data_IF_047211108442
#
_entry.id   IF_047211108442
#
_cell.length_a   1.000
_cell.length_b   1.000
_cell.length_c   1.000
_cell.angle_alpha   90.00
_cell.angle_beta   90.00
_cell.angle_gamma   90.00
#
_symmetry.space_group_name_H-M   'P 1'
#
loop_
_entity.id
_entity.type
_entity.pdbx_description
1 polymer ?
#
# COMPACT_ATOMS: atom_id res chain seq x y z
N UNK A 1 -31.28 -11.28 -20.29
CA UNK A 1 -29.75 -11.94 -19.47
C UNK A 1 -29.38 -10.35 -20.68
N UNK A 2 -29.42 -9.69 -19.73
CA UNK A 2 -28.43 -7.94 -19.99
C UNK A 2 -27.23 -8.69 -20.14
N UNK A 3 -26.90 -8.27 -21.60
CA UNK A 3 -25.56 -7.72 -21.66
C UNK A 3 -24.26 -7.23 -20.86
N UNK A 4 -23.84 -8.24 -20.36
CA UNK A 4 -22.71 -7.59 -19.81
C UNK A 4 -21.86 -6.50 -20.25
N UNK A 5 -21.70 -4.87 -19.54
CA UNK A 5 -21.00 -3.91 -20.48
C UNK A 5 -19.31 -4.45 -20.05
N UNK A 6 -18.95 -4.98 -21.40
CA UNK A 6 -17.26 -4.95 -20.96
C UNK A 6 -16.91 -3.48 -20.98
N UNK A 7 -17.10 -2.76 -19.94
CA UNK A 7 -15.75 -1.44 -19.56
C UNK A 7 -14.42 -1.69 -20.04
N UNK A 8 -13.75 -1.29 -21.09
CA UNK A 8 -12.11 -1.32 -21.40
C UNK A 8 -11.40 -1.46 -19.79
N UNK A 9 -10.52 -2.54 -19.93
CA UNK A 9 -9.69 -2.94 -18.28
C UNK A 9 -8.40 -1.76 -18.11
N UNK A 10 -8.75 -0.58 -18.62
CA UNK A 10 -8.30 0.22 -18.51
C UNK A 10 -8.81 1.23 -17.32
N UNK A 11 -10.30 1.82 -17.40
CA UNK A 11 -10.89 2.51 -16.63
C UNK A 11 -10.38 2.64 -15.25
N UNK A 12 -10.68 3.50 -14.24
CA UNK A 12 -11.15 3.41 -13.20
C UNK A 12 -12.03 2.61 -12.20
N UNK A 13 -12.48 2.19 -11.29
CA UNK A 13 -13.60 1.80 -11.19
C UNK A 13 -14.34 2.99 -11.12
N UNK A 14 -15.45 3.18 -11.65
CA UNK A 14 -16.75 3.72 -11.85
C UNK A 14 -17.95 3.45 -11.08
N UNK A 15 -17.91 3.23 -10.06
CA UNK A 15 -19.43 2.72 -9.24
C UNK A 15 -19.19 1.87 -7.87
N UNK A 16 -20.30 1.44 -7.34
CA UNK A 16 -20.06 0.91 -5.98
C UNK A 16 -20.11 -0.85 -5.61
N UNK A 17 -20.43 -1.33 -7.02
CA UNK A 17 -20.15 -2.90 -7.09
C UNK A 17 -19.43 -2.91 -7.27
N UNK A 18 -18.72 -4.89 -6.74
CA UNK A 18 -17.57 -5.63 -7.51
C UNK A 18 -17.79 -5.80 -8.88
N UNK A 19 -17.48 -5.05 -9.55
CA UNK A 19 -17.32 -5.42 -11.39
C UNK A 19 -16.08 -5.33 -11.45
N UNK A 20 -14.68 -6.29 -11.04
CA UNK A 20 -13.76 -6.09 -11.08
C UNK A 20 -13.40 -7.01 -12.31
N UNK A 21 -13.30 -7.47 -13.35
CA UNK A 21 -12.85 -7.58 -14.74
C UNK A 21 -13.54 -8.77 -14.86
N UNK A 22 -14.57 -9.85 -14.15
CA UNK A 22 -15.09 -10.87 -14.56
C UNK A 22 -14.42 -11.95 -14.42
N UNK A 23 -12.78 -12.29 -13.19
CA UNK A 23 -12.74 -12.98 -12.41
C UNK A 23 -12.92 -13.66 -11.23
N UNK A 24 -13.39 -14.63 -11.23
CA UNK A 24 -13.93 -15.12 -10.02
C UNK A 24 -12.99 -15.16 -8.47
N UNK A 25 -11.72 -14.92 -8.80
CA UNK A 25 -10.88 -15.00 -7.82
C UNK A 25 -9.48 -14.30 -7.69
N UNK A 26 -9.54 -12.86 -8.52
CA UNK A 26 -8.76 -11.65 -8.99
C UNK A 26 -9.15 -10.71 -9.70
N UNK A 27 -8.73 -9.67 -9.81
CA UNK A 27 -9.11 -8.46 -10.39
C UNK A 27 -8.34 -8.69 -11.96
N UNK A 28 -8.51 -7.48 -12.67
CA UNK A 28 -7.07 -8.03 -13.98
C UNK A 28 -5.36 -8.81 -13.32
N UNK A 29 -4.96 -9.35 -14.77
CA UNK A 29 -3.81 -9.18 -14.72
C UNK A 29 -3.07 -7.68 -14.62
N UNK A 30 -2.11 -8.33 -13.42
CA UNK A 30 -0.87 -7.05 -13.35
C UNK A 30 0.05 -6.62 -14.31
N UNK A 31 0.12 -5.45 -14.93
CA UNK A 31 1.11 -5.11 -15.89
C UNK A 31 1.95 -4.26 -15.23
N UNK A 32 3.23 -4.52 -15.16
CA UNK A 32 4.51 -3.77 -14.94
C UNK A 32 5.54 -3.84 -16.37
N UNK A 33 6.12 -2.57 -16.15
CA UNK A 33 7.29 -3.02 -16.86
C UNK A 33 8.42 -3.90 -16.71
N UNK A 34 9.48 -4.43 -17.38
CA UNK A 34 10.58 -4.93 -16.85
C UNK A 34 11.07 -4.33 -15.37
N UNK A 35 11.42 -5.21 -14.32
CA UNK A 35 12.24 -4.40 -13.55
C UNK A 35 13.26 -4.00 -13.47
N UNK A 36 14.29 -3.76 -14.65
CA UNK A 36 15.53 -3.03 -14.80
C UNK A 36 14.64 -2.02 -15.93
N UNK A 37 13.92 -2.20 -16.12
CA UNK A 37 13.25 -1.15 -17.27
C UNK A 37 12.63 0.03 -16.53
N UNK A 38 12.80 1.87 -16.70
CA UNK A 38 12.31 2.62 -16.20
C UNK A 38 10.40 2.38 -17.02
N UNK A 39 9.54 2.95 -16.72
CA UNK A 39 8.74 3.13 -16.94
C UNK A 39 8.56 3.62 -18.62
N UNK A 40 7.44 3.06 -19.45
CA UNK A 40 7.28 4.01 -20.30
C UNK A 40 7.35 5.07 -20.64
N UNK A 41 7.43 6.14 -21.50
CA UNK A 41 7.33 7.47 -21.56
C UNK A 41 5.52 7.62 -21.94
N UNK A 42 5.47 8.63 -21.29
CA UNK A 42 3.74 9.23 -21.85
C UNK A 42 2.91 9.02 -22.96
N UNK A 43 2.09 8.57 -23.70
CA UNK A 43 1.36 9.32 -23.89
C UNK A 43 0.58 10.26 -23.29
N UNK A 44 0.19 11.20 -24.52
CA UNK A 44 -0.95 12.36 -23.54
C UNK A 44 -2.00 12.16 -23.47
N UNK A 45 -2.13 11.01 -22.55
CA UNK A 45 -3.72 10.47 -21.76
C UNK A 45 -3.23 10.92 -20.20
N UNK A 46 -4.39 11.68 -19.67
CA UNK A 46 -4.25 12.34 -18.71
C UNK A 46 -5.73 12.41 -17.47
N UNK A 47 -5.87 11.62 -16.48
CA UNK A 47 -7.10 11.50 -15.80
C UNK A 47 -6.66 11.74 -14.44
N UNK A 48 -6.24 12.85 -14.14
CA UNK A 48 -6.03 14.03 -13.42
C UNK A 48 -7.19 14.22 -12.09
N UNK A 49 -8.10 14.13 -12.68
CA UNK A 49 -9.29 14.77 -11.89
C UNK A 49 -10.52 13.34 -11.41
N UNK A 50 -9.73 11.90 -12.00
CA UNK A 50 -10.31 10.57 -11.78
C UNK A 50 -9.21 10.15 -10.97
N UNK A 51 -8.12 10.91 -10.65
CA UNK A 51 -7.28 9.91 -9.58
C UNK A 51 -7.71 10.96 -7.78
N UNK A 52 -8.48 12.32 -7.68
CA UNK A 52 -8.55 12.96 -6.95
C UNK A 52 -9.68 12.12 -6.16
N UNK A 53 -11.08 11.86 -7.03
CA UNK A 53 -11.96 11.96 -7.05
C UNK A 53 -11.71 9.66 -5.98
N UNK A 54 -11.08 9.31 -7.01
CA UNK A 54 -10.71 8.01 -6.48
C UNK A 54 -10.16 7.92 -5.15
N UNK A 55 -8.96 8.14 -5.12
CA UNK A 55 -7.79 8.89 -3.49
C UNK A 55 -9.24 9.21 -2.45
N UNK A 56 -10.05 9.96 -2.39
CA UNK A 56 -11.22 10.11 -1.51
C UNK A 56 -12.62 8.95 -1.54
N UNK A 57 -12.71 8.44 -2.25
CA UNK A 57 -13.24 7.06 -2.46
C UNK A 57 -12.41 6.59 -1.02
N UNK A 58 -11.52 5.37 -1.12
CA UNK A 58 -10.58 4.74 -0.76
C UNK A 58 -10.90 5.50 1.10
N UNK A 59 -10.89 7.11 1.14
CA UNK A 59 -10.59 7.69 2.11
C UNK A 59 -12.12 7.51 3.06
N UNK A 60 -13.25 7.98 1.89
CA UNK A 60 -14.24 7.32 2.89
C UNK A 60 -14.99 6.25 3.26
N UNK A 61 -14.49 5.32 2.38
CA UNK A 61 -14.31 4.01 2.27
C UNK A 61 -14.15 3.39 3.69
N UNK A 62 -12.89 4.08 4.23
CA UNK A 62 -12.47 4.07 5.74
C UNK A 62 -13.33 4.41 7.19
N UNK A 63 -14.64 5.64 6.67
CA UNK A 63 -14.97 5.86 7.88
C UNK A 63 -16.62 4.91 7.80
N UNK A 64 -16.33 4.82 9.32
CA UNK A 64 -17.37 3.66 10.40
C UNK A 64 -18.40 4.01 9.57
N UNK A 65 -19.22 5.14 9.69
CA UNK A 65 -20.57 5.96 9.53
C UNK A 65 -20.57 6.07 7.91
N UNK A 66 -19.71 5.60 7.08
CA UNK A 66 -20.19 6.24 5.31
C UNK A 66 -20.81 4.94 5.00
N UNK A 67 -22.03 4.76 4.46
CA UNK A 67 -22.99 4.18 4.06
C UNK A 67 -22.17 3.19 2.41
N UNK A 68 -21.30 1.93 2.90
CA UNK A 68 -20.77 1.48 1.89
C UNK A 68 -22.04 0.25 1.60
N UNK A 69 -21.65 0.71 -0.01
CA UNK A 69 -22.66 -0.13 -0.91
C UNK A 69 -22.50 -1.71 -0.69
N UNK A 70 -24.13 -2.55 -0.89
CA UNK A 70 -23.93 -3.92 -0.16
C UNK A 70 -22.91 -4.29 -0.99
N UNK A 71 -21.96 -5.23 -0.88
CA UNK A 71 -21.32 -6.05 -1.74
C UNK A 71 -22.15 -7.03 -1.12
N UNK A 72 -22.32 -8.34 -2.61
CA UNK A 72 -22.81 -9.28 -2.34
C UNK A 72 -21.50 -10.03 -1.28
N UNK A 73 -21.59 -10.57 -0.73
CA UNK A 73 -20.84 -11.79 0.14
C UNK A 73 -20.09 -13.00 -0.82
N UNK A 74 -19.10 -13.51 -1.31
CA UNK A 74 -18.89 -14.49 -1.94
C UNK A 74 -18.85 -15.90 -1.24
N UNK A 75 -19.55 -16.53 -2.06
CA UNK A 75 -20.17 -17.21 -1.41
C UNK A 75 -19.11 -18.23 -0.80
N UNK A 76 -17.79 -18.39 -0.27
CA UNK A 76 -17.17 -19.43 0.32
C UNK A 76 -15.74 -18.55 0.40
N UNK A 77 -15.37 -19.08 1.70
CA UNK A 77 -14.09 -18.43 2.35
C UNK A 77 -12.94 -18.40 1.74
N UNK A 78 -12.55 -19.47 0.77
CA UNK A 78 -11.78 -19.55 0.38
C UNK A 78 -11.36 -18.76 -1.07
N UNK A 79 -12.36 -18.09 -1.54
CA UNK A 79 -12.38 -17.19 -2.46
C UNK A 79 -12.00 -15.94 -1.86
N UNK A 80 -12.27 -15.31 -0.86
CA UNK A 80 -12.50 -14.33 -0.41
C UNK A 80 -10.67 -14.48 -0.47
N UNK A 81 -10.19 -15.20 0.72
CA UNK A 81 -8.88 -15.16 0.86
C UNK A 81 -7.87 -15.66 0.10
N UNK A 82 -8.31 -16.33 -1.24
CA UNK A 82 -7.47 -16.16 -2.30
C UNK A 82 -7.20 -14.86 -3.06
N UNK A 83 -8.12 -14.21 -3.07
CA UNK A 83 -8.45 -12.53 -3.72
C UNK A 83 -7.65 -12.03 -2.91
N UNK A 84 -7.35 -11.76 -1.17
CA UNK A 84 -6.68 -10.90 -0.91
C UNK A 84 -5.09 -11.55 -0.83
N UNK A 85 -5.08 -12.73 -0.56
CA UNK A 85 -4.01 -13.08 -1.12
C UNK A 85 -2.78 -12.80 -2.57
N UNK A 86 -3.84 -12.65 -3.96
CA UNK A 86 -3.76 -12.13 -5.09
C UNK A 86 -3.38 -10.84 -5.18
N UNK A 87 -4.20 -9.86 -4.78
CA UNK A 87 -4.62 -8.61 -4.79
C UNK A 87 -3.97 -8.18 -4.08
N UNK A 88 -3.13 -8.33 -2.63
CA UNK A 88 -2.96 -7.70 -1.68
C UNK A 88 -1.12 -7.82 -2.11
N UNK A 89 -0.54 -9.20 -3.18
CA UNK A 89 1.20 -8.88 -3.11
C UNK A 89 0.95 -8.46 -4.36
N UNK A 90 0.05 -8.55 -5.31
CA UNK A 90 0.34 -7.54 -6.49
C UNK A 90 0.59 -5.70 -6.08
N UNK A 91 -0.32 -5.26 -5.09
CA UNK A 91 0.13 -3.98 -4.43
C UNK A 91 1.57 -4.05 -4.50
N UNK A 92 1.69 -5.04 -3.26
CA UNK A 92 2.97 -5.04 -2.77
C UNK A 92 4.18 -4.75 -4.36
N UNK A 93 4.08 -5.37 -5.51
CA UNK A 93 4.72 -5.99 -6.17
C UNK A 93 4.95 -4.14 -6.85
N UNK A 94 3.74 -3.32 -6.81
CA UNK A 94 3.31 -2.00 -7.30
C UNK A 94 4.57 -1.04 -6.08
N UNK A 95 3.85 -1.46 -5.19
CA UNK A 95 5.01 -0.63 -4.18
C UNK A 95 6.46 -0.73 -4.34
N UNK A 96 7.20 -1.51 -4.27
CA UNK A 96 8.13 -2.06 -4.58
C UNK A 96 8.83 -1.60 -6.10
N UNK A 97 8.04 -1.09 -7.09
CA UNK A 97 8.60 -0.47 -7.89
C UNK A 97 8.36 0.95 -7.42
N UNK A 98 7.80 1.78 -7.40
CA UNK A 98 7.22 2.85 -7.10
C UNK A 98 8.53 3.63 -5.77
N UNK A 99 8.88 2.59 -4.84
CA UNK A 99 10.08 2.49 -4.20
C UNK A 99 11.39 2.47 -5.00
N UNK A 100 11.40 1.77 -5.58
CA UNK A 100 12.57 1.49 -6.43
C UNK A 100 13.03 2.50 -7.55
N UNK A 101 12.07 2.98 -8.19
CA UNK A 101 12.16 4.34 -9.02
C UNK A 101 12.26 5.72 -8.46
N UNK A 102 11.69 6.10 -6.92
CA UNK A 102 12.26 6.78 -6.28
C UNK A 102 13.67 7.03 -5.78
N UNK A 103 14.17 5.65 -5.50
CA UNK A 103 15.65 5.26 -5.19
C UNK A 103 16.22 5.57 -6.31
N UNK A 104 15.84 5.40 -7.75
CA UNK A 104 16.86 5.91 -9.07
C UNK A 104 16.82 6.92 -9.39
N UNK A 105 15.58 7.40 -8.63
CA UNK A 105 15.66 9.02 -8.98
C UNK A 105 16.37 10.31 -7.95
N UNK A 106 16.62 9.57 -6.63
CA UNK A 106 17.18 9.80 -5.28
C UNK A 106 18.85 9.82 -5.90
N UNK A 107 19.38 8.89 -6.82
CA UNK A 107 20.79 8.19 -6.49
C UNK A 107 21.19 9.25 -8.17
N UNK A 108 20.18 9.58 -9.23
CA UNK A 108 20.43 10.65 -10.44
C UNK A 108 20.35 12.07 -10.06
N UNK A 109 20.26 12.04 -9.14
CA UNK A 109 19.71 13.72 -8.41
C UNK A 109 18.70 14.34 -8.75
N UNK A 110 17.73 13.34 -9.51
CA UNK A 110 16.22 14.13 -10.00
C UNK A 110 15.42 14.45 -8.93
N UNK A 111 15.72 14.14 -7.56
CA UNK A 111 14.98 14.57 -6.50
C UNK A 111 15.79 14.47 -5.30
N UNK A 112 15.02 14.84 -4.19
CA UNK A 112 16.17 15.41 -2.83
C UNK A 112 15.47 14.56 -2.21
N UNK A 113 16.73 13.98 -0.74
CA UNK A 113 16.56 12.87 0.02
C UNK A 113 15.20 13.20 0.79
N UNK A 114 14.97 14.81 0.83
CA UNK A 114 13.56 15.34 1.99
C UNK A 114 12.35 14.83 1.24
N UNK A 115 12.37 15.70 -0.30
CA UNK A 115 11.39 15.05 -1.09
C UNK A 115 11.00 13.59 -1.20
N UNK A 116 12.21 12.62 -1.09
CA UNK A 116 11.70 11.47 -1.41
C UNK A 116 11.26 10.75 0.32
N UNK A 117 11.64 11.09 1.31
CA UNK A 117 11.34 10.56 2.97
C UNK A 117 9.62 10.19 2.74
N UNK A 118 9.28 11.43 3.06
CA UNK A 118 7.42 10.91 2.99
C UNK A 118 7.02 9.86 2.26
N UNK A 119 7.37 9.97 0.92
CA UNK A 119 6.71 9.06 0.11
C UNK A 119 7.12 7.73 0.24
N UNK A 120 8.51 7.73 0.87
CA UNK A 120 9.20 6.23 1.33
C UNK A 120 8.36 5.78 1.99
N UNK A 121 7.86 6.51 3.45
CA UNK A 121 7.77 6.29 5.08
C UNK A 121 6.51 5.39 4.56
N UNK A 122 5.48 6.09 3.48
CA UNK A 122 4.23 5.81 3.27
C UNK A 122 4.10 4.64 2.48
N UNK A 123 5.18 4.57 1.46
CA UNK A 123 5.19 2.81 0.83
C UNK A 123 5.33 1.97 1.83
N UNK A 124 6.41 1.93 2.84
CA UNK A 124 7.01 1.04 3.32
C UNK A 124 5.64 0.86 4.80
N UNK A 125 4.85 1.98 4.92
CA UNK A 125 3.52 1.85 6.02
C UNK A 125 2.76 1.25 5.00
N UNK A 126 2.40 1.07 3.85
CA UNK A 126 1.92 0.50 2.45
C UNK A 126 1.96 -1.05 2.92
N UNK A 127 3.30 -1.23 2.50
CA UNK A 127 3.64 -2.78 2.72
C UNK A 127 3.25 -3.39 3.90
N UNK A 128 3.68 -3.44 5.37
CA UNK A 128 2.84 -3.35 6.37
C UNK A 128 1.20 -3.73 6.06
N UNK A 129 0.71 -2.78 5.55
CA UNK A 129 -0.62 -2.92 5.62
C UNK A 129 -1.43 -3.69 4.53
N UNK A 130 -0.06 -4.21 3.49
CA UNK A 130 -0.57 -5.27 2.91
C UNK A 130 -0.05 -6.82 3.55
N UNK A 131 1.16 -6.82 4.41
CA UNK A 131 1.36 -8.12 4.91
C UNK A 131 -0.03 -8.62 5.59
N UNK A 132 -0.30 -7.37 6.42
CA UNK A 132 -1.94 -7.90 7.37
C UNK A 132 -2.85 -8.18 6.39
N UNK A 133 -3.05 -7.28 5.71
CA UNK A 133 -4.18 -7.77 4.77
C UNK A 133 -4.14 -9.37 4.13
N UNK A 134 -2.93 -9.43 3.31
CA UNK A 134 -2.71 -10.73 3.05
C UNK A 134 -2.80 -12.12 4.07
N UNK A 135 -1.95 -12.27 5.05
CA UNK A 135 -1.88 -12.08 5.85
C UNK A 135 -3.00 -12.65 7.03
N UNK A 136 -3.97 -12.10 6.48
CA UNK A 136 -5.55 -12.27 7.51
C UNK A 136 -5.98 -13.79 6.94
N UNK A 137 -5.31 -14.33 6.50
CA UNK A 137 -6.09 -15.51 6.37
C UNK A 137 -6.16 -16.13 7.53
N UNK A 138 -6.57 -16.77 7.97
CA UNK A 138 -6.77 -18.68 8.77
C UNK A 138 -5.58 -19.02 8.40
N UNK A 139 -5.17 -19.94 9.50
CA UNK A 139 -3.73 -20.69 9.18
C UNK A 139 -4.05 -21.64 8.74
N UNK A 140 -5.57 -22.19 9.04
CA UNK A 140 -6.01 -23.77 8.12
C UNK A 140 -6.23 -23.55 6.84
N UNK A 141 -6.43 -22.40 6.34
CA UNK A 141 -6.93 -21.71 4.96
C UNK A 141 -5.76 -21.68 4.04
N UNK A 142 -4.77 -21.31 4.95
CA UNK A 142 -3.80 -20.98 4.17
C UNK A 142 -2.39 -21.91 3.86
N UNK A 143 -2.48 -23.04 5.29
CA UNK A 143 -2.31 -24.58 4.99
C UNK A 143 -2.90 -25.42 3.87
N UNK A 144 -4.08 -25.51 3.60
CA UNK A 144 -4.54 -26.47 2.80
C UNK A 144 -5.14 -25.58 1.51
N UNK A 145 -5.23 -24.10 1.12
CA UNK A 145 -5.00 -23.97 0.02
C UNK A 145 -4.14 -23.02 -0.74
N UNK A 146 -3.40 -22.15 0.06
CA UNK A 146 -2.40 -21.15 -0.49
C UNK A 146 -1.07 -21.45 -0.04
N UNK A 147 -0.67 -22.31 0.45
CA UNK A 147 0.79 -23.10 0.79
C UNK A 147 0.96 -23.88 0.14
N UNK A 148 0.06 -24.83 -0.69
CA UNK A 148 0.03 -25.96 -1.34
C UNK A 148 0.09 -25.19 -3.10
N UNK A 149 -0.54 -24.55 -3.04
CA UNK A 149 -0.72 -23.96 -4.22
C UNK A 149 1.08 -23.23 -5.00
N UNK A 150 1.45 -22.78 -3.96
CA UNK A 150 2.92 -22.37 -4.12
C UNK A 150 3.79 -23.61 -4.33
N UNK A 151 3.35 -24.07 -3.45
CA UNK A 151 4.15 -25.47 -4.21
C UNK A 151 4.22 -26.04 -5.30
N UNK A 152 2.95 -26.28 -5.37
CA UNK A 152 3.19 -26.78 -7.02
C UNK A 152 3.30 -26.14 -8.01
N UNK A 153 3.65 -24.75 -8.00
CA UNK A 153 4.98 -24.14 -8.81
C UNK A 153 6.00 -24.33 -8.31
N UNK A 154 6.44 -24.80 -7.15
CA UNK A 154 7.69 -25.07 -7.25
C UNK A 154 7.77 -25.24 -5.30
N UNK A 155 9.03 -25.77 -4.90
CA UNK A 155 9.36 -26.24 -3.40
C UNK A 155 9.69 -25.60 -2.61
N UNK A 156 10.78 -24.65 -3.40
CA UNK A 156 11.23 -23.54 -2.58
C UNK A 156 10.69 -21.67 -3.25
N UNK A 157 9.42 -22.22 -3.59
CA UNK A 157 8.46 -20.88 -3.32
C UNK A 157 8.93 -19.60 -2.22
N UNK A 158 9.00 -18.62 -3.15
CA UNK A 158 9.52 -17.47 -1.97
C UNK A 158 9.62 -16.23 -2.54
N UNK A 159 8.77 -15.27 -1.23
CA UNK A 159 8.71 -13.59 -1.89
C UNK A 159 10.04 -13.05 -2.16
N UNK A 160 10.90 -13.67 -1.78
CA UNK A 160 12.44 -12.81 -2.31
C UNK A 160 12.71 -13.46 -4.00
N UNK A 161 11.92 -14.29 -4.15
CA UNK A 161 11.96 -14.49 -5.94
C UNK A 161 11.16 -13.23 -6.85
N UNK A 162 10.50 -12.31 -5.94
CA UNK A 162 10.11 -11.27 -6.83
C UNK A 162 10.63 -10.25 -7.44
N UNK A 163 10.91 -10.17 -8.97
CA UNK A 163 11.47 -8.98 -9.60
C UNK A 163 12.00 -7.89 -9.00
N UNK A 164 10.73 -7.28 -8.49
CA UNK A 164 11.08 -5.89 -7.65
C UNK A 164 11.58 -5.61 -6.74
N UNK A 165 11.34 -6.52 -6.05
CA UNK A 165 11.95 -6.82 -4.55
C UNK A 165 13.69 -6.39 -4.30
N UNK A 166 14.62 -6.99 -5.28
CA UNK A 166 15.56 -6.59 -5.05
C UNK A 166 16.27 -5.23 -4.67
N UNK A 167 15.29 -4.61 -4.93
CA UNK A 167 15.96 -2.59 -5.45
C UNK A 167 15.78 -2.33 -4.23
N UNK A 168 14.63 -2.74 -3.23
CA UNK A 168 14.25 -2.04 -1.94
C UNK A 168 14.65 -3.25 -0.80
N UNK A 169 14.98 -3.87 -1.49
CA UNK A 169 15.45 -5.14 0.24
C UNK A 169 16.18 -4.96 0.88
N UNK A 170 17.43 -4.25 0.96
CA UNK A 170 17.92 -2.89 1.60
C UNK A 170 17.79 -2.24 2.27
N UNK A 171 17.24 -1.72 2.20
CA UNK A 171 15.57 -0.32 2.63
C UNK A 171 15.09 -1.62 4.00
N UNK A 172 14.35 -2.72 3.58
CA UNK A 172 13.58 -3.63 4.99
C UNK A 172 14.25 -4.29 5.46
N UNK A 173 15.91 -4.34 5.49
CA UNK A 173 16.87 -4.69 6.54
C UNK A 173 17.42 -3.21 7.07
N UNK A 174 16.90 -2.97 7.47
CA UNK A 174 16.85 -1.48 8.15
C UNK A 174 17.93 -0.77 7.64
N UNK A 175 18.87 -0.56 6.21
CA UNK A 175 19.80 0.20 5.69
C UNK A 175 19.03 1.09 4.59
N UNK A 176 18.95 2.30 5.13
CA UNK A 176 18.59 3.06 3.96
C UNK A 176 19.41 3.61 3.15
N UNK A 177 19.55 3.95 1.79
CA UNK A 177 20.54 4.38 1.07
C UNK A 177 21.08 5.96 1.54
N UNK A 178 22.71 5.40 0.79
CA UNK A 178 23.79 6.43 1.40
C UNK A 178 23.32 7.47 1.18
N UNK A 179 22.16 7.86 -0.61
CA UNK A 179 21.68 9.13 -0.76
C UNK A 179 20.91 9.61 0.41
N UNK A 180 20.35 9.07 1.12
CA UNK A 180 19.40 9.02 2.12
C UNK A 180 19.72 9.84 3.80
N UNK A 181 21.32 9.56 3.77
CA UNK A 181 21.62 9.59 4.82
C UNK A 181 22.48 10.92 5.57
N UNK A 182 21.86 11.77 5.01
CA UNK A 182 22.13 12.96 4.91
C UNK A 182 20.88 14.19 5.45
N UNK A 183 20.05 13.01 5.54
CA UNK A 183 18.69 13.63 6.39
C UNK A 183 18.08 13.12 7.82
N UNK A 184 17.36 13.56 8.62
CA UNK A 184 16.44 12.81 9.82
C UNK A 184 15.62 11.71 9.07
N UNK A 185 16.56 10.20 8.75
CA UNK A 185 15.47 9.40 8.60
C UNK A 185 15.18 8.30 9.91
N UNK A 186 14.96 8.87 10.66
CA UNK A 186 14.10 8.38 12.28
C UNK A 186 12.63 7.93 11.70
N UNK A 187 11.79 8.52 11.02
CA UNK A 187 10.83 8.13 10.28
C UNK A 187 10.39 6.71 9.95
N UNK A 188 11.58 6.86 8.78
CA UNK A 188 11.92 5.52 7.90
C UNK A 188 12.39 4.57 8.82
N UNK A 189 13.03 4.63 9.96
CA UNK A 189 13.72 3.35 10.25
C UNK A 189 12.33 3.25 11.18
N UNK A 190 11.52 3.82 11.89
CA UNK A 190 10.22 3.19 12.58
C UNK A 190 9.67 2.81 12.00
N UNK A 191 9.12 3.44 10.27
CA UNK A 191 8.57 2.58 9.78
C UNK A 191 8.72 1.06 9.41
N UNK A 192 10.12 1.35 8.96
CA UNK A 192 10.88 0.03 8.48
C UNK A 192 10.82 -0.97 9.65
N UNK A 193 10.88 -0.48 10.93
CA UNK A 193 10.94 -1.67 12.17
C UNK A 193 9.45 -2.08 12.16
N UNK A 194 8.17 -1.12 12.14
CA UNK A 194 6.90 -2.19 12.45
C UNK A 194 7.08 -2.79 11.46
N UNK A 195 7.20 -2.50 9.91
CA UNK A 195 7.07 -3.44 9.16
C UNK A 195 7.63 -4.71 9.51
N UNK A 196 8.64 -4.81 10.06
CA UNK A 196 9.40 -6.11 10.71
C UNK A 196 8.19 -7.00 11.75
N UNK A 197 8.32 -6.05 12.57
CA UNK A 197 7.36 -6.56 13.47
C UNK A 197 5.63 -7.60 12.73
N UNK A 198 5.46 -6.62 11.92
CA UNK A 198 4.22 -7.18 10.77
C UNK A 198 4.82 -8.40 9.83
N UNK A 199 6.00 -8.21 9.23
CA UNK A 199 6.31 -9.03 8.98
C UNK A 199 6.40 -10.60 9.55
N UNK A 200 7.30 -10.45 11.03
CA UNK A 200 7.37 -11.78 11.83
C UNK A 200 6.49 -11.96 12.43
N UNK A 201 5.39 -11.21 12.79
CA UNK A 201 4.21 -12.10 13.18
C UNK A 201 3.31 -12.69 12.32
N UNK A 202 2.77 -12.35 10.90
CA UNK A 202 2.59 -12.85 10.16
C UNK A 202 3.29 -14.37 9.84
N UNK A 203 4.46 -14.32 9.91
CA UNK A 203 5.10 -15.63 9.30
C UNK A 203 4.72 -15.98 11.07
N UNK A 204 4.91 -15.70 11.91
CA UNK A 204 4.44 -16.71 13.24
C UNK A 204 3.20 -17.19 13.28
N UNK A 205 2.35 -16.67 12.69
CA UNK A 205 0.70 -16.86 12.46
C UNK A 205 0.85 -18.71 10.87
N UNK A 206 0.87 -17.60 10.40
CA UNK A 206 1.12 -18.43 8.94
C UNK A 206 2.16 -19.78 8.79
N UNK A 207 3.43 -19.93 9.48
CA UNK A 207 4.26 -20.70 9.12
C UNK A 207 5.05 -21.13 10.66
N UNK A 208 4.18 -20.98 11.89
CA UNK A 208 5.09 -21.16 13.08
C UNK A 208 6.32 -22.02 13.30
N UNK A 209 6.59 -22.81 12.51
CA UNK A 209 7.95 -23.81 12.51
C UNK A 209 8.86 -23.25 12.19
N UNK A 210 8.65 -21.86 11.36
CA UNK A 210 9.97 -20.96 11.07
C UNK A 210 10.60 -21.28 9.15
N UNK A 211 10.16 -22.61 9.22
CA UNK A 211 10.75 -23.77 7.89
C UNK A 211 10.50 -22.39 6.72
N UNK A 212 11.19 -21.69 6.29
CA UNK A 212 11.04 -20.92 4.72
C UNK A 212 10.80 -22.25 3.55
N UNK A 213 10.13 -22.09 2.80
CA UNK A 213 9.82 -23.12 1.64
C UNK A 213 11.15 -22.93 1.05
N UNK A 214 12.28 -21.96 1.05
CA UNK A 214 13.69 -22.00 0.65
C UNK A 214 14.52 -22.98 1.26
N UNK A 215 14.23 -22.73 2.76
CA UNK A 215 15.08 -23.75 3.54
C UNK A 215 14.49 -25.06 3.72
N UNK A 216 13.59 -25.49 3.39
CA UNK A 216 13.07 -26.89 3.46
C UNK A 216 13.30 -27.24 1.77
N UNK A 217 13.94 -27.14 0.74
CA UNK A 217 14.35 -27.01 -0.39
C UNK A 217 15.63 -27.29 -0.73
N UNK A 218 16.34 -28.54 -1.05
CA UNK A 218 18.01 -28.80 -0.99
C UNK A 218 18.19 -28.19 -2.56
N UNK A 219 17.47 -27.28 -3.25
CA UNK A 219 18.17 -26.50 -4.29
C UNK A 219 19.50 -25.48 -4.38
N UNK A 220 20.58 -25.98 -4.67
CA UNK A 220 21.52 -25.47 -5.26
C UNK A 220 21.53 -24.44 -6.17
N UNK A 221 21.67 -23.17 -6.41
CA UNK A 221 21.55 -22.20 -7.69
C UNK A 221 20.09 -21.91 -8.28
N UNK A 222 20.12 -21.30 -7.69
CA UNK A 222 18.50 -20.81 -8.65
C UNK A 222 18.86 -20.15 -9.94
N UNK A 223 18.14 -20.13 -11.44
CA UNK A 223 18.41 -18.81 -11.89
C UNK A 223 17.76 -17.99 -11.74
N UNK A 224 17.78 -16.57 -11.40
CA UNK A 224 16.92 -15.30 -10.55
C UNK A 224 15.83 -15.40 -11.73
N UNK A 225 16.52 -15.45 -13.42
CA UNK A 225 15.60 -14.94 -14.07
C UNK A 225 14.52 -15.80 -14.35
N UNK A 226 14.41 -17.53 -14.13
CA UNK A 226 13.35 -18.21 -14.18
C UNK A 226 12.25 -18.24 -13.25
N UNK A 227 13.02 -17.73 -12.01
CA UNK A 227 12.31 -17.48 -10.72
C UNK A 227 11.54 -16.65 -10.51
N UNK A 228 11.85 -15.64 -11.08
CA UNK A 228 11.26 -14.11 -11.25
C UNK A 228 10.07 -14.48 -12.21
N UNK A 229 9.91 -15.54 -13.23
CA UNK A 229 8.69 -15.63 -13.98
C UNK A 229 8.35 -16.71 -13.70
N UNK A 230 8.67 -17.24 -12.85
CA UNK A 230 7.39 -18.20 -11.65
C UNK A 230 6.98 -17.78 -11.09
N UNK A 231 7.23 -16.94 -10.07
CA UNK A 231 6.75 -15.53 -9.33
C UNK A 231 5.86 -14.82 -9.76
N UNK A 232 5.97 -14.16 -11.11
CA UNK A 232 5.13 -13.15 -11.98
C UNK A 232 3.88 -14.02 -12.38
N UNK A 233 4.05 -15.30 -12.91
CA UNK A 233 3.36 -16.17 -13.77
C UNK A 233 1.94 -16.67 -12.42
N UNK A 234 2.34 -16.52 -11.13
CA UNK A 234 1.65 -17.45 -10.00
C UNK A 234 1.23 -16.29 -9.52
N UNK A 235 1.54 -15.04 -9.47
CA UNK A 235 0.61 -13.70 -9.50
C UNK A 235 0.05 -12.67 -10.12
N UNK A 236 -0.38 -13.46 -11.36
CA UNK A 236 -0.82 -13.12 -12.56
C UNK A 236 -0.05 -11.72 -13.04
N UNK A 237 1.28 -11.50 -13.22
CA UNK A 237 1.91 -10.30 -13.21
C UNK A 237 2.36 -10.59 -15.47
N UNK A 238 2.49 -9.29 -15.46
CA UNK A 238 2.37 -9.66 -17.31
C UNK A 238 3.84 -8.06 -16.93
N UNK A 239 5.07 -8.60 -18.03
CA UNK A 239 5.95 -7.56 -17.72
C UNK A 239 5.62 -7.37 -19.21
N UNK A 240 5.46 -6.11 -19.56
CA UNK A 240 5.43 -5.42 -20.70
C UNK A 240 5.78 -3.67 -20.59
N UNK A 241 6.08 -3.09 -21.79
CA UNK A 241 6.18 -1.65 -21.68
C UNK A 241 5.12 -0.67 -21.47
N UNK A 242 4.67 -0.46 -20.32
CA UNK A 242 3.55 -0.26 -19.49
C UNK A 242 4.23 1.46 -19.06
N UNK A 243 3.41 3.06 -19.23
CA UNK A 243 3.54 3.91 -18.56
C UNK A 243 3.33 3.95 -17.07
N UNK A 244 3.77 4.81 -16.45
CA UNK A 244 3.44 5.18 -14.88
C UNK A 244 2.07 5.85 -14.39
N UNK A 245 1.27 5.89 -15.27
CA UNK A 245 0.15 6.15 -15.30
C UNK A 245 -0.80 4.84 -15.54
N UNK A 246 -0.56 3.83 -16.17
CA UNK A 246 -1.09 2.57 -15.86
C UNK A 246 -0.77 1.69 -14.87
N UNK A 247 0.37 2.12 -14.65
CA UNK A 247 0.47 1.34 -12.76
C UNK A 247 -0.17 2.20 -11.58
N UNK A 248 0.27 3.61 -11.91
CA UNK A 248 -0.93 4.33 -10.83
C UNK A 248 -2.23 3.46 -11.08
N UNK A 249 -2.99 3.88 -12.31
CA UNK A 249 -4.24 3.39 -12.23
C UNK A 249 -4.75 1.68 -11.62
N UNK A 250 -4.07 0.95 -12.04
CA UNK A 250 -4.00 -0.52 -11.45
C UNK A 250 -3.89 -0.65 -10.10
N UNK A 251 -2.99 0.24 -9.19
CA UNK A 251 -2.70 0.40 -7.83
C UNK A 251 -4.18 0.72 -7.71
N UNK A 252 -4.82 2.43 -7.69
CA UNK A 252 -5.48 3.01 -7.23
C UNK A 252 -7.42 2.23 -7.49
N UNK A 253 -7.49 0.87 -8.42
CA UNK A 253 -7.94 -0.24 -8.77
C UNK A 253 -8.06 -1.16 -7.43
N UNK A 254 -6.95 -1.59 -7.27
CA UNK A 254 -6.56 -2.58 -6.13
C UNK A 254 -7.00 -2.27 -4.76
N UNK A 255 -6.19 -0.92 -4.67
CA UNK A 255 -6.42 -0.38 -3.07
C UNK A 255 -8.17 0.40 -2.83
N UNK A 256 -9.10 0.01 -3.75
CA UNK A 256 -10.58 0.45 -3.98
C UNK A 256 -10.91 -0.62 -3.31
N UNK A 257 -10.39 -1.81 -4.01
CA UNK A 257 -10.75 -2.79 -4.21
C UNK A 257 -10.42 -3.82 -2.61
N UNK A 258 -9.59 -3.38 -2.38
CA UNK A 258 -9.09 -3.97 -0.91
C UNK A 258 -9.91 -3.18 -0.07
N UNK A 259 -10.36 -1.82 0.06
CA UNK A 259 -11.01 -0.72 0.93
C UNK A 259 -12.31 -1.25 1.39
N UNK A 260 -13.22 -1.74 0.18
CA UNK A 260 -14.31 -2.14 0.21
C UNK A 260 -14.39 -3.27 0.78
N UNK A 261 -13.28 -4.72 0.39
CA UNK A 261 -13.77 -5.81 0.95
C UNK A 261 -13.12 -5.58 2.69
N UNK A 262 -12.60 -4.57 2.98
CA UNK A 262 -11.91 -4.43 4.10
C UNK A 262 -13.46 -4.09 5.36
N UNK A 263 -13.68 -2.84 4.36
CA UNK A 263 -15.09 -2.22 4.73
C UNK A 263 -16.26 -3.38 4.90
N UNK A 264 -16.19 -3.96 4.10
CA UNK A 264 -17.62 -4.84 4.24
C UNK A 264 -17.33 -6.26 4.60
N UNK A 265 -15.92 -7.05 5.15
CA UNK A 265 -15.50 -8.20 5.68
C UNK A 265 -14.78 -7.92 6.94
N UNK A 266 -14.48 -6.91 7.05
CA UNK A 266 -13.72 -6.72 7.97
C UNK A 266 -12.26 -7.45 7.64
N UNK A 267 -10.98 -6.89 8.40
CA UNK A 267 -9.98 -7.52 8.16
C UNK A 267 -9.43 -9.20 9.12
N UNK A 268 -10.40 -9.33 9.90
CA UNK A 268 -10.19 -10.29 10.50
C UNK A 268 -11.30 -10.83 10.49
N UNK A 269 -12.15 -12.37 10.04
CA UNK A 269 -13.57 -12.38 10.37
C UNK A 269 -13.76 -13.62 11.19
N UNK A 270 -12.47 -14.21 11.87
CA UNK A 270 -12.68 -14.79 13.08
C UNK A 270 -11.43 -14.37 14.20
N UNK A 271 -11.71 -14.61 15.57
CA UNK A 271 -11.17 -14.38 16.73
C UNK A 271 -9.81 -14.29 16.88
N UNK A 272 -9.94 -12.54 16.74
CA UNK A 272 -8.71 -11.84 17.49
C UNK A 272 -7.57 -12.65 18.66
N UNK A 273 -8.21 -12.80 19.61
CA UNK A 273 -7.86 -13.61 21.08
C UNK A 273 -6.85 -14.53 20.32
N UNK A 274 -6.99 -15.40 19.14
CA UNK A 274 -5.56 -16.41 19.15
C UNK A 274 -4.72 -15.96 18.42
N UNK A 275 -4.58 -14.47 17.98
CA UNK A 275 -3.55 -14.44 17.15
C UNK A 275 -2.34 -14.52 18.03
N UNK A 276 -0.67 -14.40 17.18
CA UNK A 276 0.70 -14.63 17.96
C UNK A 276 0.73 -13.15 19.12
N UNK A 277 1.61 -13.04 19.97
CA UNK A 277 2.02 -11.97 20.51
C UNK A 277 2.24 -10.64 19.70
N UNK A 278 2.97 -10.89 19.31
CA UNK A 278 3.33 -10.33 17.77
C UNK A 278 2.52 -9.17 17.24
N UNK A 279 1.12 -9.14 16.92
CA UNK A 279 0.32 -8.55 16.64
C UNK A 279 -0.51 -7.79 17.48
N UNK A 280 -0.26 -8.01 18.97
CA UNK A 280 -1.13 -7.16 19.62
C UNK A 280 -0.05 -6.11 20.18
N UNK A 281 0.99 -6.36 19.95
CA UNK A 281 1.78 -4.98 19.63
C UNK A 281 0.99 -3.35 19.24
N UNK A 282 0.99 -2.63 20.27
CA UNK A 282 0.06 -1.01 19.65
C UNK A 282 0.47 -0.63 18.39
N UNK A 283 1.86 -1.03 17.90
CA UNK A 283 2.17 -0.35 16.69
C UNK A 283 1.36 -1.68 15.55
N UNK A 284 1.83 -2.67 15.56
CA UNK A 284 0.83 -3.43 14.59
C UNK A 284 -0.86 -3.02 14.83
N UNK A 285 -1.25 -3.23 16.38
CA UNK A 285 -2.53 -2.63 16.09
C UNK A 285 -3.02 -0.94 15.32
N UNK A 286 -2.37 -0.44 15.57
CA UNK A 286 -2.53 0.81 14.92
C UNK A 286 -2.04 0.38 13.46
N UNK A 287 -1.42 -0.35 12.75
CA UNK A 287 -1.37 -0.31 11.44
C UNK A 287 -2.60 -1.00 11.33
N UNK A 288 -3.14 -2.06 11.39
CA UNK A 288 -4.64 -2.77 11.49
C UNK A 288 -6.02 -1.49 11.29
N UNK A 289 -5.86 -0.93 12.45
CA UNK A 289 -6.95 0.30 12.93
C UNK A 289 -6.93 1.28 11.24
N UNK A 290 -5.73 1.54 11.10
CA UNK A 290 -4.90 2.35 10.47
C UNK A 290 -5.26 1.87 8.64
N UNK A 291 -5.40 0.82 8.62
CA UNK A 291 -4.89 -0.10 7.41
C UNK A 291 -5.72 0.74 6.04
N UNK A 292 -6.77 1.43 5.81
CA UNK A 292 -7.85 2.33 5.20
C UNK A 292 -6.63 4.08 4.55
N UNK A 293 -6.96 4.47 5.92
CA UNK A 293 -6.18 5.83 5.57
C UNK A 293 -4.26 5.32 5.17
N UNK A 294 -3.67 4.27 5.60
CA UNK A 294 -2.41 3.80 4.84
C UNK A 294 -2.91 3.68 3.56
N UNK A 295 -3.58 3.14 3.28
CA UNK A 295 -4.23 2.64 1.76
C UNK A 295 -4.34 4.36 1.00
N UNK A 296 -5.28 5.03 1.52
CA UNK A 296 -5.38 6.56 0.86
C UNK A 296 -3.78 7.02 0.79
N UNK A 297 -2.89 7.26 1.73
CA UNK A 297 -1.88 7.87 1.71
C UNK A 297 -1.02 7.62 0.74
N UNK A 298 -0.78 6.35 0.31
CA UNK A 298 -0.39 5.29 -0.65
C UNK A 298 -0.43 6.10 -2.39
N UNK A 299 -2.14 5.72 -2.18
CA UNK A 299 -2.54 6.46 -3.38
C UNK A 299 -2.40 7.72 -3.56
N UNK A 300 -2.22 8.58 -2.74
CA UNK A 300 -2.00 10.44 -2.55
C UNK A 300 -0.78 10.43 -3.16
N UNK A 301 0.54 9.64 -2.47
CA UNK A 301 1.74 9.86 -3.39
C UNK A 301 1.80 9.25 -4.56
N UNK A 302 1.53 8.12 -4.87
CA UNK A 302 1.65 7.20 -6.15
C UNK A 302 0.77 8.43 -6.94
N UNK A 303 -0.02 8.92 -6.87
CA UNK A 303 -0.69 10.17 -7.80
C UNK A 303 -0.06 11.32 -7.95
N UNK A 304 1.20 11.56 -6.80
CA UNK A 304 2.10 12.58 -6.77
C UNK A 304 0.69 13.98 -6.32
N UNK A 305 -0.38 13.93 -5.32
CA UNK A 305 -1.49 14.89 -5.19
C UNK A 305 -0.84 15.50 -4.07
N UNK A 306 -1.15 17.15 -3.98
CA UNK A 306 -1.21 17.53 -2.42
C UNK A 306 -1.52 17.06 -1.54
N UNK A 307 -0.93 17.22 -0.02
CA UNK A 307 -1.60 17.41 1.20
C UNK A 307 -2.74 17.97 1.30
N UNK A 308 -4.11 16.92 1.76
CA UNK A 308 -5.19 17.99 1.90
C UNK A 308 -5.24 19.32 2.84
N UNK A 309 -6.24 19.52 2.44
CA UNK A 309 -6.46 21.54 2.86
C UNK A 309 -6.49 21.74 4.04
N UNK A 310 -6.95 20.09 5.00
CA UNK A 310 -7.06 20.50 6.56
C UNK A 310 -5.96 20.26 7.12
N UNK A 311 -4.91 20.57 6.49
CA UNK A 311 -3.37 19.82 7.34
C UNK A 311 -2.33 21.07 7.67
N UNK A 312 -2.86 22.31 6.48
CA UNK A 312 -2.35 23.34 6.76
C UNK A 312 -2.76 24.11 8.26
N UNK A 313 -1.68 24.51 8.75
CA UNK A 313 -1.84 25.28 9.70
C UNK A 313 -2.23 26.72 9.54
N UNK A 314 -3.61 26.80 9.60
CA UNK A 314 -3.84 28.44 9.36
C UNK A 314 -2.52 29.41 9.52
N UNK A 315 -1.71 29.71 8.49
CA UNK A 315 -1.25 30.87 9.33
C UNK A 315 -1.63 31.89 9.52
N UNK A 316 -1.34 32.44 10.67
CA UNK A 316 -2.09 33.55 11.36
C UNK A 316 -1.83 34.59 10.56
N UNK A 317 -2.75 35.28 9.75
CA UNK A 317 -2.06 36.74 8.67
C UNK A 317 -1.87 37.35 9.58
N UNK A 318 -0.78 38.09 9.64
CA UNK A 318 -0.24 39.21 10.54
C UNK A 318 -0.68 40.43 10.25
N UNK A 319 -1.51 40.59 9.29
CA UNK A 319 -2.53 41.80 9.52
C UNK A 319 -3.62 42.41 10.06
N UNK A 320 -3.54 41.53 11.10
CA UNK A 320 -4.68 41.90 12.37
C UNK A 320 -3.76 42.03 13.80
N UNK A 321 -2.43 42.85 13.80
CA UNK A 321 -2.16 43.89 14.88
C UNK A 321 -2.02 45.18 14.28
N UNK A 322 -2.64 45.67 14.04
CA UNK A 322 -2.76 47.33 14.01
C UNK A 322 -3.02 48.05 15.73
N UNK A 323 -1.74 48.61 15.99
CA UNK A 323 -1.68 48.93 17.23
C UNK A 323 -2.54 50.55 17.83
N UNK A 324 -3.65 50.96 16.66
CA UNK A 324 -3.77 52.48 16.62
C UNK A 324 -5.12 52.51 17.48
N UNK A 325 -5.58 51.98 17.84
CA UNK A 325 -6.35 52.16 19.50
C UNK A 325 -6.00 52.24 20.51
N UNK A 326 -5.04 53.72 20.44
CA UNK A 326 -5.22 53.89 22.08
C UNK A 326 -5.61 54.82 22.52
N UNK A 327 -6.52 54.72 23.38
CA UNK A 327 -7.81 56.13 23.56
C UNK A 327 -6.56 56.91 24.82
N UNK A 328 -6.42 58.35 24.45
CA UNK A 328 -5.96 59.26 25.55
C UNK A 328 -6.87 59.87 26.34
N UNK A 329 -7.97 59.39 26.90
CA UNK A 329 -8.43 60.24 28.11
C UNK A 329 -8.69 59.60 29.50
N UNK A 330 -7.35 59.88 30.48
CA UNK A 330 -7.86 60.28 31.64
C UNK A 330 -6.76 61.07 31.80
N UNK A 331 -6.58 62.54 31.76
CA UNK A 331 -5.52 62.91 33.04
C UNK A 331 -6.23 64.14 33.10
N UNK A 332 -7.17 63.84 34.34
CA UNK A 332 -7.35 65.30 35.45
C UNK A 332 -7.92 64.57 36.30
N UNK A 333 -7.12 64.06 37.71
CA UNK A 333 -6.47 65.64 38.21
C UNK A 333 -7.52 65.60 39.83
N UNK A 334 -6.82 65.27 40.78
CA UNK A 334 -6.80 65.83 42.14
C UNK A 334 -5.16 66.32 43.09
N UNK A 335 -5.21 67.25 42.92
CA UNK A 335 -4.60 67.61 44.33
C UNK A 335 -5.30 68.26 45.49
N UNK A 336 -4.68 68.18 46.60
CA UNK A 336 -5.30 68.72 48.29
C UNK A 336 -6.14 68.43 48.81
N UNK A 337 -5.08 68.32 50.09
CA UNK A 337 -5.24 68.20 51.45
C UNK A 337 -5.40 67.00 52.32
#
# INVERSE_FOLDING_TARGET
>A
MTPARTTPFTDLPAGRQWDFGGFAYGLEPLLLPAATEPDALRDNDHPERSYTETCQLIRTLGRDDAPTPPVEPGEAAEELYWFRWITGHQVCFIIWRLMGQLLDELNRGATSAQAALEPMCRYVDGHSAMLLYTGSCPRDLYHVLIRPSMRLRHRAFSGSWAPDYPKVRELFRGRPPLSMSGGDTGELLDSVRVHNLVHDGVAAKLVPDGRSLLNQAAVRRLNHGMVGMIYDSYFMTVRLPVTRHHVVAQLLRRLVAIAQDVATNGLYADDRDTLPDEFHTAEVVKCEKDLVEILFEVARFACRLPPPEHARPRHQDPRHQDPRHQDPRTAAGVAGQ
#
